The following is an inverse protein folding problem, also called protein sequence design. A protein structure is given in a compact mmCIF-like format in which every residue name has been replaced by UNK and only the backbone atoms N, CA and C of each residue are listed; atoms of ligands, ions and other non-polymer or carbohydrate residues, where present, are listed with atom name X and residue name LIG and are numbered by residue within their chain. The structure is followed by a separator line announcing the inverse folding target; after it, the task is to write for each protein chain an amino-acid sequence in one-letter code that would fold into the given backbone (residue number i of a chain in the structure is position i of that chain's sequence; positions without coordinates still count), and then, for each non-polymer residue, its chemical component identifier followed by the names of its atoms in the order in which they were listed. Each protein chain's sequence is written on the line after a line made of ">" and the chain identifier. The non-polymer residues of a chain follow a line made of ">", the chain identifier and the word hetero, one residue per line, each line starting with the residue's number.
data_IF_533958162915
#
_entry.id   IF_533958162915
#
_cell.length_a   1.000
_cell.length_b   1.000
_cell.length_c   1.000
_cell.angle_alpha   90.00
_cell.angle_beta   90.00
_cell.angle_gamma   90.00
#
_symmetry.space_group_name_H-M   'P 1'
#
loop_
_entity.id
_entity.type
_entity.pdbx_description
1 polymer ?
#
# COMPACT_ATOMS: atom_id res chain seq x y z
N UNK A 1 14.66 5.08 -12.01
CA UNK A 1 14.70 5.82 -10.49
C UNK A 1 13.63 5.94 -10.34
N UNK A 2 12.05 5.77 -10.90
CA UNK A 2 10.65 7.13 -10.44
C UNK A 2 10.17 6.73 -9.05
N UNK A 3 10.83 5.53 -8.22
CA UNK A 3 10.34 5.23 -7.27
C UNK A 3 10.76 6.03 -5.47
N UNK A 4 11.68 6.65 -5.54
CA UNK A 4 12.20 7.46 -4.03
C UNK A 4 11.19 8.99 -3.98
N UNK A 5 9.94 9.16 -4.40
CA UNK A 5 9.28 9.77 -3.78
C UNK A 5 9.04 9.75 -2.35
N UNK A 6 9.40 10.94 -1.93
CA UNK A 6 9.79 11.53 -0.17
C UNK A 6 8.23 11.90 0.04
N UNK A 7 7.42 12.14 -0.62
CA UNK A 7 6.23 12.67 -0.54
C UNK A 7 4.95 11.60 -0.64
N UNK A 8 4.28 11.63 0.23
CA UNK A 8 2.58 10.53 0.35
C UNK A 8 2.14 10.55 -0.96
N UNK A 9 1.89 9.83 -2.02
CA UNK A 9 0.96 9.10 -3.02
C UNK A 9 0.69 7.86 -2.76
N UNK A 10 -0.11 7.84 -3.68
CA UNK A 10 -0.95 6.65 -3.67
C UNK A 10 -1.52 6.14 -5.51
N UNK A 11 -2.13 5.25 -5.57
CA UNK A 11 -2.47 4.96 -6.96
C UNK A 11 -3.42 5.77 -7.62
N UNK A 12 -4.22 6.73 -7.00
CA UNK A 12 -4.96 7.99 -7.56
C UNK A 12 -4.07 9.19 -7.50
N UNK A 13 -4.09 10.29 -8.76
CA UNK A 13 -3.42 11.13 -8.68
C UNK A 13 -3.90 12.22 -7.68
N UNK A 14 -5.11 12.09 -6.96
CA UNK A 14 -6.13 12.66 -5.46
C UNK A 14 -4.89 11.53 -4.22
N UNK A 15 -4.58 12.08 -3.67
CA UNK A 15 -3.87 11.23 -2.55
C UNK A 15 -5.01 10.95 -1.08
N UNK A 16 -5.75 11.96 -1.59
CA UNK A 16 -7.16 11.95 -0.53
C UNK A 16 -7.64 10.77 -1.03
N UNK A 17 -8.16 10.47 -2.45
CA UNK A 17 -9.07 9.29 -2.73
C UNK A 17 -8.20 7.98 -2.67
N UNK A 18 -6.77 8.32 -3.19
CA UNK A 18 -6.05 7.28 -2.60
C UNK A 18 -5.97 6.72 -1.31
N UNK A 19 -5.95 7.58 -0.08
CA UNK A 19 -5.96 7.03 1.50
C UNK A 19 -7.38 6.57 1.91
N UNK A 20 -8.35 7.20 1.39
CA UNK A 20 -9.97 7.04 1.85
C UNK A 20 -10.65 5.95 1.17
N UNK A 21 -10.42 6.17 -0.29
CA UNK A 21 -11.53 5.00 -1.04
C UNK A 21 -10.00 3.75 -1.57
N UNK A 22 -9.27 4.42 -1.88
CA UNK A 22 -7.96 3.14 -2.44
C UNK A 22 -7.63 2.57 -1.05
N UNK A 23 -7.82 3.26 0.03
CA UNK A 23 -7.22 2.57 1.43
C UNK A 23 -5.41 2.44 2.01
N UNK A 24 -4.67 2.63 0.46
CA UNK A 24 -3.45 2.70 0.96
C UNK A 24 -2.44 4.16 -0.18
N UNK A 25 -1.66 4.81 1.06
CA UNK A 25 -0.90 5.64 0.85
C UNK A 25 0.49 4.96 0.84
N UNK A 26 1.51 5.84 -0.04
CA UNK A 26 2.91 5.06 0.01
C UNK A 26 4.02 6.37 0.01
N UNK A 27 5.63 6.39 0.52
CA UNK A 27 6.22 6.83 0.17
C UNK A 27 7.53 6.47 0.44
N UNK A 28 8.48 7.13 0.47
CA UNK A 28 10.02 6.67 0.26
C UNK A 28 10.70 7.32 1.13
N UNK A 29 10.56 6.59 2.40
CA UNK A 29 11.63 6.99 3.96
C UNK A 29 13.20 6.92 3.56
N UNK A 30 13.80 7.75 3.80
CA UNK A 30 15.13 8.17 3.43
C UNK A 30 15.44 7.64 4.56
N UNK A 31 15.27 7.44 5.74
CA UNK A 31 16.30 7.10 6.77
C UNK A 31 15.91 5.17 6.70
N UNK A 32 15.25 4.68 6.17
CA UNK A 32 15.34 3.51 6.03
C UNK A 32 15.46 2.81 5.25
N UNK A 33 15.58 3.67 4.36
CA UNK A 33 15.86 3.45 2.94
C UNK A 33 14.68 2.07 2.22
N UNK A 34 13.68 2.54 2.36
CA UNK A 34 12.33 1.67 2.37
C UNK A 34 11.03 2.32 2.06
N UNK A 35 9.88 1.82 1.78
CA UNK A 35 8.79 2.49 1.27
C UNK A 35 7.93 2.27 2.90
N UNK A 36 7.50 3.42 3.19
CA UNK A 36 6.62 3.65 4.24
C UNK A 36 4.99 3.43 3.28
N UNK A 37 4.36 2.50 4.73
CA UNK A 37 3.11 2.24 4.26
C UNK A 37 1.93 2.72 4.84
N UNK A 38 0.80 3.29 4.25
CA UNK A 38 -0.34 3.56 5.32
C UNK A 38 -1.33 2.77 4.63
N UNK A 39 -2.21 1.96 5.65
CA UNK A 39 -3.03 0.92 4.59
C UNK A 39 -4.21 0.85 5.74
N UNK A 40 -5.53 0.59 5.54
CA UNK A 40 -6.57 0.09 6.02
C UNK A 40 -6.46 -0.84 6.45
N UNK A 41 -6.75 -1.30 8.11
CA UNK A 41 -6.96 -2.31 8.31
C UNK A 41 -8.82 -2.49 9.30
N UNK A 42 -9.07 -1.89 9.07
CA UNK A 42 -10.81 -1.85 9.66
C UNK A 42 -11.30 -0.28 9.94
N UNK A 43 -12.13 -0.09 9.98
CA UNK A 43 -13.41 1.05 10.67
C UNK A 43 -12.38 1.96 11.40
N UNK A 44 -12.17 3.32 11.07
CA UNK A 44 -11.20 4.16 11.73
C UNK A 44 -9.67 3.51 12.32
N UNK A 45 -9.83 2.57 11.77
CA UNK A 45 -8.23 1.75 11.61
C UNK A 45 -7.26 1.78 10.57
N UNK A 46 -5.79 1.90 10.56
CA UNK A 46 -4.51 2.16 9.97
C UNK A 46 -3.21 1.41 10.49
N UNK A 47 -2.62 0.43 9.48
CA UNK A 47 -1.30 0.24 10.12
C UNK A 47 -0.49 0.88 9.25
N UNK A 48 1.18 1.37 9.80
CA UNK A 48 2.17 1.24 9.06
C UNK A 48 3.14 0.52 9.12
N UNK A 49 3.59 0.06 7.49
CA UNK A 49 4.82 -0.97 7.48
C UNK A 49 5.59 -0.51 6.59
N UNK A 50 6.71 -1.13 6.34
CA UNK A 50 7.75 -0.29 5.80
C UNK A 50 8.38 -1.52 5.10
N UNK A 51 8.63 -1.32 3.97
CA UNK A 51 9.00 -2.70 2.85
C UNK A 51 9.81 -2.13 1.29
N UNK A 52 10.73 -2.79 1.30
CA UNK A 52 11.86 -2.63 -0.04
C UNK A 52 11.16 -3.59 -1.18
N UNK A 53 11.29 -2.58 -2.80
CA UNK A 53 10.63 -3.21 -3.54
C UNK A 53 10.87 -4.71 -3.72
N UNK A 54 12.10 -5.20 -3.43
CA UNK A 54 12.41 -6.57 -3.79
C UNK A 54 11.42 -7.60 -2.90
N UNK A 55 10.88 -6.93 -1.48
CA UNK A 55 10.07 -7.75 -0.77
C UNK A 55 8.72 -7.97 -1.50
N UNK A 56 8.10 -6.93 -1.92
CA UNK A 56 6.80 -7.05 -2.67
C UNK A 56 6.95 -8.40 -3.95
N UNK A 57 8.51 -8.13 -4.13
CA UNK A 57 8.46 -9.08 -5.40
C UNK A 57 8.79 -10.23 -5.27
N UNK A 58 9.40 -10.90 -4.07
CA UNK A 58 9.47 -12.11 -3.20
C UNK A 58 7.86 -12.47 -2.67
N UNK A 59 6.93 -11.70 -2.56
CA UNK A 59 5.34 -12.83 -2.12
C UNK A 59 5.33 -13.05 -3.40
N UNK A 60 5.42 -13.27 -4.44
CA UNK A 60 4.70 -13.79 -5.70
C UNK A 60 5.44 -14.49 -6.02
N UNK A 61 6.79 -15.34 -5.21
CA UNK A 61 7.49 -16.37 -5.72
C UNK A 61 7.62 -17.47 -4.42
N UNK A 62 6.56 -17.06 -3.20
CA UNK A 62 6.35 -17.84 -2.46
C UNK A 62 5.58 -19.45 -2.86
N UNK A 63 5.59 -20.03 -2.02
CA UNK A 63 5.08 -21.50 -2.47
C UNK A 63 3.41 -21.28 -2.35
N UNK A 64 3.17 -20.83 -1.63
CA UNK A 64 1.41 -21.03 -1.36
C UNK A 64 1.11 -19.73 -2.22
N UNK A 65 1.62 -19.03 -2.92
CA UNK A 65 1.42 -17.35 -4.06
C UNK A 65 0.79 -18.20 -5.28
N UNK A 66 -0.22 -17.97 -5.48
CA UNK A 66 -1.02 -18.33 -6.91
C UNK A 66 -0.73 -17.58 -8.07
N UNK A 67 0.27 -17.63 -8.72
CA UNK A 67 0.53 -16.61 -9.46
C UNK A 67 0.06 -17.12 -10.64
N UNK A 68 -0.23 -17.91 -11.03
CA UNK A 68 -1.54 -17.94 -12.31
C UNK A 68 -2.56 -17.17 -12.08
N UNK A 69 -3.70 -17.40 -10.60
CA UNK A 69 -4.37 -16.64 -10.72
C UNK A 69 -4.12 -15.03 -10.37
N UNK A 70 -2.86 -14.95 -9.92
CA UNK A 70 -2.75 -13.41 -9.77
C UNK A 70 -2.11 -12.72 -11.28
N UNK A 71 -1.53 -13.14 -12.47
CA UNK A 71 -1.19 -12.90 -13.66
C UNK A 71 -2.78 -12.14 -14.24
N UNK A 72 -3.74 -13.77 -13.85
CA UNK A 72 -5.46 -13.11 -14.74
C UNK A 72 -5.65 -12.20 -13.82
N UNK A 73 -5.75 -12.27 -12.44
CA UNK A 73 -6.18 -10.65 -11.96
C UNK A 73 -5.82 -9.17 -12.46
N UNK A 74 -4.25 -8.93 -12.51
CA UNK A 74 -3.57 -7.63 -12.93
C UNK A 74 -3.88 -7.61 -14.46
N UNK A 75 -4.32 -8.47 -15.53
CA UNK A 75 -4.09 -8.65 -16.40
C UNK A 75 -2.95 -8.16 -17.60
N UNK A 76 -1.55 -8.05 -16.84
CA UNK A 76 -0.55 -8.21 -17.70
C UNK A 76 0.27 -9.20 -17.48
N UNK A 77 1.46 -9.40 -17.92
CA UNK A 77 2.73 -10.31 -17.98
C UNK A 77 3.43 -9.98 -16.36
N UNK A 78 3.85 -10.97 -15.44
CA UNK A 78 4.05 -10.83 -14.64
C UNK A 78 5.38 -10.44 -14.28
N UNK A 79 6.20 -10.42 -15.43
CA UNK A 79 7.60 -9.88 -15.98
C UNK A 79 7.57 -8.19 -15.89
N UNK A 80 6.49 -7.93 -16.65
CA UNK A 80 5.88 -6.28 -16.48
C UNK A 80 5.18 -5.45 -15.15
N UNK A 81 4.49 -6.59 -14.37
CA UNK A 81 4.30 -6.16 -13.22
C UNK A 81 5.59 -6.26 -12.08
N UNK A 82 6.10 -6.64 -12.30
CA UNK A 82 7.61 -7.08 -11.43
C UNK A 82 8.26 -5.17 -11.49
N UNK A 83 8.01 -5.17 -13.57
CA UNK A 83 8.68 -3.74 -14.16
C UNK A 83 8.06 -1.90 -13.42
N UNK A 84 6.69 -2.54 -13.13
CA UNK A 84 6.25 -1.64 -12.19
C UNK A 84 6.75 -0.76 -11.19
N UNK A 85 5.65 0.65 -11.29
CA UNK A 85 6.29 1.27 -9.82
C UNK A 85 5.92 0.41 -8.20
N UNK A 86 6.85 0.82 -7.24
CA UNK A 86 6.13 0.18 -6.24
C UNK A 86 4.54 0.50 -5.82
N UNK A 87 4.17 1.34 -5.93
CA UNK A 87 2.68 1.95 -5.70
C UNK A 87 1.56 1.32 -5.83
N UNK A 88 1.80 0.73 -7.54
CA UNK A 88 0.82 -0.39 -7.96
C UNK A 88 0.88 -1.56 -8.02
N UNK A 89 2.26 -2.51 -7.55
CA UNK A 89 2.49 -3.48 -6.76
C UNK A 89 1.88 -3.89 -6.07
N UNK A 90 2.00 -3.23 -4.63
CA UNK A 90 1.85 -2.87 -3.20
C UNK A 90 0.15 -2.90 -3.78
N UNK A 91 -0.25 -2.03 -4.12
CA UNK A 91 -2.25 -1.92 -4.67
C UNK A 91 -2.11 -3.26 -4.82
N UNK A 92 -1.92 -3.82 -6.35
CA UNK A 92 -2.76 -5.03 -7.03
C UNK A 92 -2.50 -6.25 -5.51
N UNK A 93 -0.94 -6.39 -4.99
CA UNK A 93 -1.18 -7.21 -4.16
C UNK A 93 -2.22 -7.16 -2.81
N UNK A 94 -2.15 -5.79 -2.37
CA UNK A 94 -3.15 -5.77 -1.02
C UNK A 94 -4.65 -5.88 -1.50
N UNK A 95 -4.72 -5.75 -2.81
CA UNK A 95 -6.24 -6.07 -4.01
C UNK A 95 -6.50 -7.84 -3.60
N UNK A 96 -5.50 -8.33 -4.10
CA UNK A 96 -5.64 -9.52 -4.35
C UNK A 96 -6.07 -10.74 -3.27
N UNK A 97 -4.59 -10.33 -2.26
CA UNK A 97 -3.92 -11.15 -0.68
C UNK A 97 -4.66 -10.60 -0.11
N UNK A 98 -4.90 -9.36 0.03
CA UNK A 98 -4.96 -8.73 1.51
C UNK A 98 -3.94 -8.16 2.44
N UNK A 99 -4.35 -7.01 3.25
CA UNK A 99 -3.31 -6.53 3.71
C UNK A 99 -2.45 -7.33 4.22
N UNK A 100 -3.17 -8.58 4.88
CA UNK A 100 -2.13 -8.91 6.08
C UNK A 100 -1.25 -10.11 5.96
N UNK A 101 -1.57 -10.34 4.84
CA UNK A 101 -0.62 -11.39 3.62
C UNK A 101 0.82 -10.74 2.99
N UNK A 102 0.35 -8.79 3.00
CA UNK A 102 1.27 -8.33 2.45
C UNK A 102 2.01 -8.06 3.77
N UNK A 103 1.55 -7.39 4.56
CA UNK A 103 2.25 -6.58 5.93
C UNK A 103 2.09 -7.19 7.04
N UNK A 104 1.50 -8.21 6.92
CA UNK A 104 1.36 -8.78 8.52
C UNK A 104 0.79 -8.14 9.55
N UNK A 105 0.92 -8.27 10.83
CA UNK A 105 -0.11 -7.87 11.60
C UNK A 105 -0.15 -6.82 12.22
N UNK A 106 -0.76 -6.09 12.03
CA UNK A 106 -0.89 -4.41 13.24
C UNK A 106 -1.06 -4.41 14.20
N UNK A 107 -0.19 -4.07 15.02
CA UNK A 107 0.21 -4.17 16.83
C UNK A 107 -0.48 -2.61 17.38
N UNK A 108 -0.28 -1.58 16.37
CA UNK A 108 0.04 -0.14 17.25
C UNK A 108 -0.80 0.63 16.08
N UNK A 109 -1.91 0.27 15.75
CA UNK A 109 -3.32 0.81 15.02
C UNK A 109 -3.33 2.45 14.51
N UNK A 110 -3.68 3.12 13.94
CA UNK A 110 -3.56 4.46 13.94
C UNK A 110 -5.00 4.80 13.52
N UNK A 111 -5.73 5.58 14.31
CA UNK A 111 -6.85 6.28 13.78
C UNK A 111 -6.85 6.80 12.31
N UNK A 112 -7.83 7.36 11.66
CA UNK A 112 -8.16 7.89 10.03
C UNK A 112 -8.01 9.61 10.46
N UNK A 113 -7.96 9.70 11.65
CA UNK A 113 -7.41 11.22 12.22
C UNK A 113 -5.78 11.39 11.97
N UNK A 114 -5.20 10.84 12.67
CA UNK A 114 -3.55 10.34 12.96
C UNK A 114 -3.33 9.93 11.08
N UNK A 115 -3.61 9.41 10.57
CA UNK A 115 -3.35 9.28 9.30
C UNK A 115 -3.47 10.38 8.10
N UNK A 116 -4.60 11.06 8.24
CA UNK A 116 -5.23 12.11 7.90
C UNK A 116 -3.85 13.73 7.84
N UNK A 117 -3.96 13.55 9.28
CA UNK A 117 -3.16 14.23 9.85
C UNK A 117 -1.15 14.16 9.60
N UNK A 118 -0.70 12.75 9.40
CA UNK A 118 0.65 12.17 8.62
C UNK A 118 0.39 12.38 6.96
N UNK A 119 -0.63 12.41 6.98
CA UNK A 119 -0.26 12.64 5.01
C UNK A 119 -0.52 13.91 4.59
N UNK A 120 -1.05 14.48 5.44
CA UNK A 120 -1.56 15.98 4.90
C UNK A 120 -2.78 15.71 4.18
N UNK A 121 -3.74 15.21 4.42
CA UNK A 121 -4.74 15.11 4.24
C UNK A 121 -5.77 15.61 4.78
N UNK A 122 -6.88 16.74 4.51
CA UNK A 122 -7.99 17.31 5.12
C UNK A 122 -8.71 16.42 6.01
N UNK A 123 -8.96 16.42 7.31
CA UNK A 123 -9.56 15.59 8.05
C UNK A 123 -10.66 16.01 8.07
N UNK A 124 -12.16 14.95 7.71
CA UNK A 124 -13.33 15.06 8.19
C UNK A 124 -13.96 13.73 9.28
N UNK A 125 -14.80 14.64 9.76
CA UNK A 125 -15.41 12.91 11.07
C UNK A 125 -16.11 12.08 9.98
N UNK A 126 -16.94 12.26 9.04
CA UNK A 126 -17.43 11.41 8.11
C UNK A 126 -15.87 10.17 7.55
N UNK A 127 -14.75 10.56 7.66
CA UNK A 127 -13.99 9.39 7.05
C UNK A 127 -13.48 8.65 8.25
N UNK A 128 -13.84 8.62 9.37
CA UNK A 128 -14.28 7.48 9.98
C UNK A 128 -14.57 5.80 10.12
N UNK A 129 -15.63 6.69 9.42
CA UNK A 129 -17.35 5.49 9.12
C UNK A 129 -17.05 5.14 7.98
N UNK A 130 -16.23 5.41 7.22
CA UNK A 130 -16.01 4.81 5.63
C UNK A 130 -15.46 3.46 5.86
#
# INVERSE_FOLDING_TARGET
>A
MKDKNTTWHGIDVSKEVSLLEYNLLVRWDRSKQSFQCIYKIGMDRWGIAFMANREIDQIIMEEWFDLGSFQSFVGIPIGSWISGDFVSKVHNLVSFIGYENVFGMTYYPKSTKEVCKLSRVDYSPEYAYN
#
